data_IF_736644817204
#
_entry.id   IF_736644817204
#
_cell.length_a   1.000
_cell.length_b   1.000
_cell.length_c   1.000
_cell.angle_alpha   90.00
_cell.angle_beta   90.00
_cell.angle_gamma   90.00
#
_symmetry.space_group_name_H-M   'P 1'
#
loop_
_entity.id
_entity.type
_entity.pdbx_description
1 polymer ?
#
# COMPACT_ATOMS: atom_id res chain seq x y z
N UNK A 1 0.91 -3.75 10.79
CA UNK A 1 2.13 -4.15 11.00
C UNK A 1 2.92 -3.17 11.75
N UNK A 2 3.02 -1.87 10.90
CA UNK A 2 3.44 -0.17 11.25
C UNK A 2 2.96 -0.06 13.31
N UNK A 3 1.99 -0.33 13.22
CA UNK A 3 1.18 -0.60 15.01
C UNK A 3 2.24 -1.43 16.07
N UNK A 4 2.71 -2.22 15.33
CA UNK A 4 3.46 -3.23 15.65
C UNK A 4 5.10 -2.66 16.38
N UNK A 5 5.51 -2.17 15.48
CA UNK A 5 6.48 -1.27 15.44
C UNK A 5 6.74 -0.07 16.26
N UNK A 6 5.67 0.32 16.34
CA UNK A 6 5.24 1.45 17.23
C UNK A 6 5.03 1.31 18.83
N UNK A 7 4.88 -0.08 18.76
CA UNK A 7 4.36 -0.96 20.48
C UNK A 7 6.01 -1.20 20.83
N UNK A 8 6.81 -1.62 19.85
CA UNK A 8 8.43 -2.37 19.93
C UNK A 8 9.05 -0.92 20.38
N UNK A 9 8.65 0.54 19.67
CA UNK A 9 9.43 1.46 19.96
C UNK A 9 8.86 2.14 21.26
N UNK A 10 7.95 1.98 21.57
CA UNK A 10 7.49 2.49 23.22
C UNK A 10 7.92 1.57 24.27
N UNK A 11 8.55 0.42 23.95
CA UNK A 11 8.85 -0.57 25.09
C UNK A 11 10.11 -0.13 25.11
N UNK A 12 10.83 0.11 24.08
CA UNK A 12 12.08 0.38 23.75
C UNK A 12 12.57 1.97 25.06
N UNK A 13 11.54 2.74 24.83
CA UNK A 13 11.57 4.22 25.28
C UNK A 13 11.85 3.81 27.17
N UNK A 14 10.76 2.70 27.24
CA UNK A 14 10.04 2.76 28.66
C UNK A 14 11.27 1.89 29.00
N UNK A 15 12.13 0.54 28.48
CA UNK A 15 13.31 0.10 29.06
C UNK A 15 14.24 0.92 29.38
N UNK A 16 14.78 1.81 28.62
CA UNK A 16 15.30 3.20 28.24
C UNK A 16 15.66 3.26 29.98
N UNK A 17 14.47 4.44 30.11
CA UNK A 17 13.73 4.84 30.98
C UNK A 17 14.46 4.21 32.52
N UNK A 18 13.53 3.10 32.71
CA UNK A 18 13.90 2.06 33.56
C UNK A 18 15.07 1.89 33.62
N UNK A 19 16.07 1.68 32.91
CA UNK A 19 17.40 1.49 32.97
C UNK A 19 18.08 3.08 33.55
N UNK A 20 18.03 3.95 32.93
CA UNK A 20 18.32 5.19 33.39
C UNK A 20 18.12 5.36 34.84
N UNK A 21 17.14 5.49 35.53
CA UNK A 21 16.54 5.28 36.79
C UNK A 21 17.28 4.70 37.68
N UNK A 22 17.56 3.25 37.44
CA UNK A 22 18.01 2.43 38.36
C UNK A 22 19.60 2.73 38.18
N UNK A 23 20.07 3.33 37.08
CA UNK A 23 21.32 3.42 36.58
C UNK A 23 21.95 4.84 38.12
N UNK A 24 20.61 6.00 38.24
CA UNK A 24 20.85 6.75 39.24
C UNK A 24 21.54 6.20 40.67
N UNK A 25 20.63 5.13 41.16
CA UNK A 25 20.53 4.99 42.11
C UNK A 25 21.64 3.48 42.37
N UNK A 26 22.38 3.83 41.30
CA UNK A 26 23.69 2.81 41.80
C UNK A 26 25.26 3.44 41.78
N UNK A 27 26.06 3.28 42.64
CA UNK A 27 27.24 4.01 42.75
C UNK A 27 28.37 3.15 42.27
N UNK A 28 28.15 1.89 41.91
CA UNK A 28 29.19 1.30 41.58
C UNK A 28 29.74 1.17 40.04
N UNK A 29 30.66 0.77 39.94
CA UNK A 29 31.03 0.34 38.38
C UNK A 29 29.54 -0.21 36.98
N UNK A 30 28.68 -0.61 37.69
CA UNK A 30 27.82 -1.48 37.19
C UNK A 30 26.86 -0.06 36.47
N UNK A 31 26.86 1.29 36.98
CA UNK A 31 25.97 2.00 36.91
C UNK A 31 26.60 2.59 35.13
N UNK A 32 27.93 2.42 34.39
CA UNK A 32 27.98 2.56 33.22
C UNK A 32 27.38 1.62 32.41
N UNK A 33 27.29 0.66 32.46
CA UNK A 33 26.99 -0.22 31.94
C UNK A 33 25.31 -0.25 31.59
N UNK A 34 24.32 0.20 32.86
CA UNK A 34 23.36 0.13 33.10
C UNK A 34 22.55 1.26 31.66
N UNK A 35 23.28 2.78 32.26
CA UNK A 35 23.13 4.01 30.94
C UNK A 35 23.71 3.51 29.50
N UNK A 36 24.82 2.25 29.32
CA UNK A 36 25.11 2.38 27.54
C UNK A 36 23.89 1.14 27.62
N UNK A 37 23.39 0.48 28.27
CA UNK A 37 22.18 -0.44 27.63
C UNK A 37 21.04 0.75 27.67
N UNK A 38 20.40 1.58 28.29
CA UNK A 38 19.79 2.59 27.96
C UNK A 38 20.02 3.11 26.85
N UNK A 39 20.82 3.68 26.36
CA UNK A 39 21.39 4.51 25.33
C UNK A 39 21.36 3.26 23.70
N UNK A 40 21.34 2.02 24.36
CA UNK A 40 21.14 1.23 22.92
C UNK A 40 19.53 1.08 22.67
N UNK A 41 18.98 1.16 23.95
CA UNK A 41 17.50 0.75 23.52
C UNK A 41 17.18 2.30 22.92
N UNK A 42 17.41 3.34 23.33
CA UNK A 42 17.10 4.87 22.09
C UNK A 42 17.60 4.57 20.90
N UNK A 43 18.88 4.10 20.68
CA UNK A 43 18.91 4.15 19.07
C UNK A 43 18.32 2.77 18.48
N UNK A 44 17.93 1.78 19.13
CA UNK A 44 17.17 0.55 18.61
C UNK A 44 15.58 1.19 18.22
N UNK A 45 14.76 1.91 19.47
CA UNK A 45 13.83 2.91 19.24
C UNK A 45 14.05 3.93 17.44
N UNK A 46 15.04 4.47 17.56
CA UNK A 46 14.97 5.29 16.01
C UNK A 46 14.99 3.91 14.92
N UNK A 47 15.44 2.91 15.44
CA UNK A 47 15.53 2.19 13.74
C UNK A 47 14.00 1.01 13.75
N UNK A 48 13.19 1.15 14.77
CA UNK A 48 11.77 1.02 14.71
C UNK A 48 11.21 1.92 14.31
N UNK A 49 11.47 3.04 14.75
CA UNK A 49 10.65 4.09 14.07
C UNK A 49 10.84 3.99 12.36
N UNK A 50 12.22 4.01 12.08
CA UNK A 50 12.62 4.20 10.85
C UNK A 50 12.00 2.64 9.83
N UNK A 51 11.52 1.85 10.43
CA UNK A 51 11.10 0.46 9.87
C UNK A 51 9.23 0.77 9.82
N UNK A 52 8.61 1.23 10.36
CA UNK A 52 7.61 1.82 10.71
C UNK A 52 6.93 2.97 9.60
N UNK A 53 7.70 4.13 9.51
CA UNK A 53 7.88 4.68 7.91
C UNK A 53 8.09 4.44 6.61
N UNK A 54 9.09 3.53 7.19
CA UNK A 54 9.74 2.78 5.78
C UNK A 54 8.57 1.91 4.70
N UNK A 55 7.89 1.04 5.96
CA UNK A 55 6.78 0.08 5.48
C UNK A 55 5.59 0.97 5.58
N UNK A 56 4.95 1.83 6.21
CA UNK A 56 4.37 2.51 5.57
C UNK A 56 4.35 3.01 4.12
N UNK A 57 5.37 3.87 3.90
CA UNK A 57 5.90 4.46 2.38
C UNK A 57 6.04 3.41 1.32
N UNK A 58 6.27 2.27 1.49
CA UNK A 58 6.57 1.46 0.43
C UNK A 58 5.29 0.13 0.14
N UNK A 59 4.36 -0.15 1.47
CA UNK A 59 3.83 -0.87 1.44
C UNK A 59 2.17 -0.28 1.29
N UNK A 60 2.13 0.57 3.01
CA UNK A 60 0.41 1.05 2.67
C UNK A 60 0.28 1.89 1.67
N UNK A 61 1.30 2.83 1.78
CA UNK A 61 0.78 3.96 0.40
C UNK A 61 0.95 3.04 -0.96
N UNK A 62 0.98 2.27 -1.32
CA UNK A 62 1.00 1.24 -2.57
C UNK A 62 -0.07 0.94 -2.85
N UNK A 63 -0.93 0.00 -1.29
CA UNK A 63 -1.57 -0.83 -1.26
C UNK A 63 -2.70 0.26 -2.11
N UNK A 64 -2.72 1.50 -0.86
CA UNK A 64 -3.81 2.07 -0.84
C UNK A 64 -4.07 3.11 -2.33
N UNK A 65 -3.16 3.30 -3.28
CA UNK A 65 -3.01 3.64 -4.18
C UNK A 65 -3.68 2.79 -5.44
N UNK A 66 -3.05 1.57 -5.49
CA UNK A 66 -3.62 0.71 -6.13
C UNK A 66 -5.23 0.14 -5.82
N UNK A 67 -5.76 0.38 -4.47
CA UNK A 67 -7.11 -0.12 -4.12
C UNK A 67 -8.36 1.35 -4.94
N UNK A 68 -7.34 2.44 -4.75
CA UNK A 68 -8.51 3.46 -5.37
C UNK A 68 -7.97 3.12 -6.84
N UNK A 69 -7.30 2.85 -7.22
CA UNK A 69 -7.31 2.97 -9.05
C UNK A 69 -8.35 1.26 -9.30
N UNK A 70 -8.38 0.58 -8.32
CA UNK A 70 -9.23 -0.74 -8.59
C UNK A 70 -10.91 -0.30 -8.12
N UNK A 71 -10.95 0.79 -7.48
CA UNK A 71 -12.30 1.01 -7.45
C UNK A 71 -12.72 2.25 -8.73
N UNK A 72 -11.51 2.54 -9.18
CA UNK A 72 -11.80 3.55 -10.90
C UNK A 72 -12.46 2.19 -11.72
N UNK A 73 -10.93 1.43 -11.72
CA UNK A 73 -11.72 0.59 -12.80
C UNK A 73 -12.81 -0.58 -12.61
N UNK A 74 -13.56 -0.53 -11.28
CA UNK A 74 -14.74 -1.13 -11.30
C UNK A 74 -15.73 0.06 -11.44
N UNK A 75 -15.77 1.38 -11.28
CA UNK A 75 -16.58 2.26 -12.13
C UNK A 75 -16.63 2.38 -13.68
N UNK A 76 -15.42 2.20 -13.91
CA UNK A 76 -15.52 1.98 -15.90
C UNK A 76 -16.41 1.10 -16.17
N UNK A 77 -15.84 -0.22 -15.66
CA UNK A 77 -16.79 -1.58 -15.54
C UNK A 77 -18.40 -0.90 -15.51
N UNK A 78 -19.23 -0.46 -14.50
CA UNK A 78 -20.16 -0.48 -14.04
C UNK A 78 -20.78 0.16 -15.23
N UNK A 79 -20.41 1.73 -15.52
CA UNK A 79 -20.28 2.73 -17.06
C UNK A 79 -20.53 1.88 -18.01
N UNK A 80 -19.69 0.96 -18.20
CA UNK A 80 -19.77 0.36 -19.91
C UNK A 80 -21.40 -0.51 -19.46
N UNK A 81 -20.89 -1.56 -18.73
CA UNK A 81 -22.25 -2.25 -18.23
C UNK A 81 -23.57 -1.15 -18.22
N UNK A 82 -23.88 -0.17 -17.54
CA UNK A 82 -25.20 0.50 -18.03
C UNK A 82 -25.08 0.97 -19.70
N UNK A 83 -23.79 0.82 -20.17
CA UNK A 83 -24.04 1.49 -21.95
C UNK A 83 -24.57 0.14 -22.46
N UNK A 84 -24.19 -1.31 -22.01
CA UNK A 84 -24.49 -2.49 -22.93
C UNK A 84 -26.11 -2.66 -22.30
N UNK A 85 -26.51 -2.21 -21.08
CA UNK A 85 -28.11 -2.19 -20.86
C UNK A 85 -29.12 -1.14 -21.71
N UNK A 86 -28.29 0.16 -22.38
CA UNK A 86 -28.54 1.05 -23.12
C UNK A 86 -28.85 0.48 -24.02
N UNK A 87 -27.81 -0.26 -25.07
CA UNK A 87 -27.94 -0.71 -26.45
C UNK A 87 -29.03 -1.94 -26.31
N UNK A 88 -28.93 -2.47 -25.60
CA UNK A 88 -29.61 -3.66 -25.94
C UNK A 88 -31.42 -3.16 -25.76
N UNK A 89 -31.56 -2.50 -25.33
CA UNK A 89 -33.05 -1.45 -25.03
C UNK A 89 -33.88 -1.06 -25.99
N UNK A 90 -32.60 -0.26 -26.72
CA UNK A 90 -32.89 0.08 -28.26
C UNK A 90 -32.51 -0.41 -29.11
N UNK A 91 -31.89 -1.94 -29.28
CA UNK A 91 -32.15 -2.68 -30.47
C UNK A 91 -33.46 -3.22 -30.20
N UNK A 92 -34.15 -3.69 -28.68
CA UNK A 92 -35.68 -4.21 -28.91
C UNK A 92 -36.67 -3.39 -29.25
N UNK A 93 -36.47 -1.79 -29.04
CA UNK A 93 -36.86 -1.17 -29.63
C UNK A 93 -37.14 -0.76 -30.89
N UNK A 94 -35.93 -0.65 -31.57
CA UNK A 94 -35.58 -0.88 -33.03
C UNK A 94 -36.23 -2.11 -33.39
N UNK A 95 -36.43 -3.03 -32.81
CA UNK A 95 -37.00 -4.36 -33.90
C UNK A 95 -38.54 -4.01 -33.52
N UNK A 96 -38.65 -3.47 -33.03
CA UNK A 96 -40.43 -3.00 -32.19
C UNK A 96 -41.02 -2.21 -33.35
N UNK A 97 -40.51 -1.12 -33.40
CA UNK A 97 -40.46 -0.43 -34.79
C UNK A 97 -40.66 -0.75 -36.44
N UNK A 98 -39.85 -1.75 -36.26
CA UNK A 98 -39.70 -2.51 -37.71
C UNK A 98 -40.49 -2.98 -38.11
N UNK A 99 -40.93 -4.06 -36.73
CA UNK A 99 -42.48 -4.85 -37.02
C UNK A 99 -43.54 -3.70 -36.84
N UNK A 100 -43.73 -2.73 -36.82
CA UNK A 100 -44.64 -1.97 -37.22
C UNK A 100 -44.37 -1.18 -37.74
N UNK A 101 -43.71 -0.93 -38.87
CA UNK A 101 -43.08 -0.23 -39.58
C UNK A 101 -43.59 1.17 -39.90
N UNK A 102 -43.00 2.07 -38.02
CA UNK A 102 -43.33 3.42 -37.84
C UNK A 102 -41.98 3.79 -37.30
N UNK A 103 -41.74 4.63 -37.58
CA UNK A 103 -40.57 5.28 -36.97
C UNK A 103 -39.00 4.93 -36.92
N UNK A 104 -39.29 3.86 -37.99
CA UNK A 104 -38.01 2.66 -38.10
C UNK A 104 -36.22 3.77 -38.48
N UNK A 105 -36.66 5.40 -38.96
CA UNK A 105 -35.22 5.59 -39.26
C UNK A 105 -34.63 6.41 -38.03
N UNK A 106 -35.80 7.12 -37.19
CA UNK A 106 -35.37 7.37 -35.87
C UNK A 106 -34.91 6.37 -34.94
N UNK A 107 -35.62 5.07 -34.78
CA UNK A 107 -34.98 4.25 -33.59
C UNK A 107 -33.71 3.45 -34.22
N UNK A 108 -33.36 3.85 -35.52
CA UNK A 108 -32.15 3.22 -35.83
C UNK A 108 -30.88 4.24 -35.41
N UNK A 109 -30.79 6.05 -35.61
CA UNK A 109 -30.33 6.66 -35.16
C UNK A 109 -30.00 6.55 -33.51
N UNK A 110 -31.35 6.38 -32.81
CA UNK A 110 -31.04 6.16 -31.38
C UNK A 110 -30.19 4.97 -31.29
N UNK A 111 -30.13 3.66 -31.44
CA UNK A 111 -29.58 2.44 -31.48
C UNK A 111 -28.10 2.69 -31.74
N UNK A 112 -28.07 3.43 -32.70
CA UNK A 112 -26.39 3.43 -33.45
C UNK A 112 -25.47 4.32 -31.98
N UNK A 113 -26.49 5.85 -32.17
CA UNK A 113 -25.72 6.37 -30.56
C UNK A 113 -25.18 5.31 -29.71
N UNK A 114 -26.17 4.39 -29.26
CA UNK A 114 -26.07 3.66 -28.38
C UNK A 114 -24.94 2.91 -28.45
N UNK A 115 -24.77 2.39 -29.12
CA UNK A 115 -23.87 1.09 -29.78
C UNK A 115 -22.76 1.83 -30.21
N UNK A 116 -22.08 3.35 -30.18
CA UNK A 116 -21.08 4.01 -30.73
C UNK A 116 -20.59 4.20 -28.88
N UNK A 117 -21.42 4.69 -28.21
CA UNK A 117 -21.00 4.88 -27.11
C UNK A 117 -20.72 3.76 -26.11
N UNK A 118 -21.57 2.88 -26.16
CA UNK A 118 -21.03 0.88 -25.87
C UNK A 118 -19.82 0.53 -26.47
N UNK A 119 -19.17 0.57 -27.01
CA UNK A 119 -18.02 0.36 -28.16
C UNK A 119 -17.10 1.18 -27.58
N UNK A 120 -16.94 2.53 -27.74
CA UNK A 120 -16.03 3.78 -27.19
C UNK A 120 -15.78 3.20 -25.32
N UNK A 121 -16.86 2.78 -24.80
CA UNK A 121 -16.60 2.56 -23.38
C UNK A 121 -15.88 1.18 -23.32
N UNK A 122 -16.33 0.42 -24.03
CA UNK A 122 -16.13 -1.05 -24.30
C UNK A 122 -14.04 -1.32 -25.17
N UNK A 123 -13.89 -0.47 -25.55
CA UNK A 123 -12.30 -0.30 -26.16
C UNK A 123 -11.55 0.61 -25.36
N UNK A 124 -11.84 1.59 -24.59
CA UNK A 124 -11.25 2.23 -23.68
C UNK A 124 -11.02 1.50 -22.14
N UNK A 125 -11.64 0.56 -21.92
CA UNK A 125 -12.24 -0.33 -20.99
C UNK A 125 -11.22 -1.05 -20.66
N UNK A 126 -11.07 -1.94 -22.29
CA UNK A 126 -10.11 -2.53 -22.04
C UNK A 126 -8.43 -2.30 -22.60
N UNK A 127 -8.26 -1.24 -22.70
CA UNK A 127 -7.07 -0.58 -23.30
C UNK A 127 -6.52 -0.12 -21.62
N UNK A 128 -7.00 0.23 -20.67
CA UNK A 128 -7.33 1.01 -19.56
C UNK A 128 -7.04 -0.92 -18.49
N UNK A 129 -7.40 -1.50 -18.64
CA UNK A 129 -7.41 -2.56 -17.85
C UNK A 129 -6.22 -3.84 -17.96
N UNK A 130 -5.68 -3.67 -19.40
CA UNK A 130 -4.33 -3.98 -19.90
C UNK A 130 -3.43 -3.25 -19.39
N UNK A 131 -2.86 -1.93 -19.17
CA UNK A 131 -2.52 -1.22 -18.75
C UNK A 131 -2.04 -1.52 -17.31
N UNK A 132 -3.51 -1.04 -16.43
CA UNK A 132 -3.66 -1.27 -14.98
C UNK A 132 -2.90 -2.59 -14.61
N UNK A 133 -3.40 -3.92 -15.10
CA UNK A 133 -2.54 -4.92 -14.68
C UNK A 133 -0.89 -5.14 -15.04
N UNK A 134 -0.59 -4.52 -16.25
CA UNK A 134 0.66 -3.76 -16.43
C UNK A 134 1.69 -3.46 -15.11
N UNK A 135 0.99 -1.79 -15.03
CA UNK A 135 1.73 -1.24 -13.80
C UNK A 135 1.67 -1.93 -12.90
N UNK A 136 0.46 -2.21 -12.26
CA UNK A 136 0.50 -2.99 -11.18
C UNK A 136 1.13 -4.08 -10.69
N UNK A 137 1.50 -5.24 -11.58
CA UNK A 137 2.57 -5.83 -11.54
C UNK A 137 4.19 -5.94 -11.03
N UNK A 138 4.42 -4.35 -12.29
CA UNK A 138 5.37 -3.85 -12.23
C UNK A 138 6.11 -3.40 -10.79
N UNK A 139 4.67 -2.26 -10.69
CA UNK A 139 4.82 -1.70 -9.12
C UNK A 139 4.98 -2.37 -7.97
N UNK A 140 4.72 -3.51 -7.53
CA UNK A 140 4.29 -4.34 -6.81
C UNK A 140 5.65 -5.03 -6.41
N UNK A 141 6.26 -5.52 -7.51
CA UNK A 141 7.63 -6.33 -7.98
C UNK A 141 8.40 -5.30 -6.87
N UNK A 142 8.56 -3.85 -7.74
CA UNK A 142 9.63 -3.06 -7.28
C UNK A 142 9.54 -3.13 -6.04
N UNK A 143 8.64 -2.29 -5.35
CA UNK A 143 8.11 -2.03 -3.93
C UNK A 143 8.65 -3.35 -3.24
N UNK A 144 7.99 -4.65 -3.23
CA UNK A 144 8.55 -5.92 -2.51
C UNK A 144 10.04 -6.06 -2.08
N UNK A 145 10.71 -5.63 -3.14
CA UNK A 145 12.32 -5.60 -3.69
C UNK A 145 12.80 -4.68 -2.87
N UNK A 146 12.01 -3.03 -3.02
CA UNK A 146 12.84 -2.27 -2.36
C UNK A 146 12.90 -2.51 -0.75
N UNK A 147 11.24 -3.15 -0.25
CA UNK A 147 11.05 -3.42 1.35
C UNK A 147 11.70 -4.56 1.87
N UNK A 148 12.17 -5.55 1.10
CA UNK A 148 12.83 -6.48 1.44
C UNK A 148 14.74 -5.79 1.47
N UNK A 149 15.14 -5.15 0.64
CA UNK A 149 15.87 -4.55 0.81
C UNK A 149 16.65 -3.75 2.20
N UNK A 150 15.52 -2.70 2.81
CA UNK A 150 15.17 -1.69 3.55
C UNK A 150 15.13 -2.73 5.20
N UNK A 151 13.98 -3.90 4.98
CA UNK A 151 14.45 -4.96 5.94
C UNK A 151 15.74 -5.34 6.72
N UNK A 152 16.05 -6.03 5.38
CA UNK A 152 17.73 -6.32 5.43
C UNK A 152 18.46 -5.37 6.06
N UNK A 153 18.71 -4.22 5.68
CA UNK A 153 19.49 -2.67 6.10
C UNK A 153 19.05 -2.70 7.60
N UNK A 154 17.54 -2.30 7.86
CA UNK A 154 17.49 -2.32 9.50
C UNK A 154 18.49 -3.23 10.24
N UNK A 155 18.08 -5.11 9.75
CA UNK A 155 18.46 -5.82 10.44
C UNK A 155 19.79 -5.99 10.50
N UNK A 156 20.20 -5.58 9.69
CA UNK A 156 22.36 -5.37 9.95
C UNK A 156 22.65 -4.06 11.11
N UNK A 157 21.59 -3.45 10.96
CA UNK A 157 21.91 -2.16 11.80
C UNK A 157 21.50 -2.46 13.11
N UNK A 158 20.31 -2.78 13.50
CA UNK A 158 20.03 -3.17 14.72
C UNK A 158 21.10 -4.52 15.37
N UNK A 159 21.79 -5.24 14.68
CA UNK A 159 23.01 -6.24 14.51
C UNK A 159 24.09 -5.31 14.83
N UNK A 160 24.35 -4.62 14.21
CA UNK A 160 25.32 -3.83 14.44
C UNK A 160 25.41 -3.13 16.10
N UNK A 161 24.61 -2.40 16.57
CA UNK A 161 23.92 -1.78 17.39
C UNK A 161 24.23 -2.72 19.15
N UNK A 162 23.77 -4.03 18.70
CA UNK A 162 23.77 -4.95 19.78
C UNK A 162 25.14 -5.75 20.01
N UNK A 163 25.80 -5.96 18.37
CA UNK A 163 27.03 -6.10 18.58
C UNK A 163 28.14 -5.33 19.38
N UNK A 164 27.88 -3.91 19.01
CA UNK A 164 28.51 -3.02 19.89
C UNK A 164 28.68 -2.56 21.24
N UNK A 165 27.23 -3.06 21.23
CA UNK A 165 27.10 -3.12 22.87
C UNK A 165 28.00 -4.47 23.84
N UNK A 166 28.00 -5.67 23.36
CA UNK A 166 28.17 -6.81 23.54
C UNK A 166 29.31 -6.36 23.50
N UNK A 167 30.25 -6.10 22.85
CA UNK A 167 31.55 -5.71 22.96
C UNK A 167 31.69 -5.07 23.99
N UNK A 168 31.37 -4.09 24.07
CA UNK A 168 31.84 -3.13 25.24
C UNK A 168 31.82 -3.98 26.62
N UNK A 169 30.58 -5.45 27.23
CA UNK A 169 30.80 -6.08 28.24
C UNK A 169 31.92 -7.25 28.50
N UNK A 170 32.99 -6.93 27.19
CA UNK A 170 33.46 -8.36 26.74
C UNK A 170 34.79 -7.70 27.56
N UNK A 171 35.64 -6.22 26.54
CA UNK A 171 36.67 -5.55 26.86
C UNK A 171 36.82 -4.91 28.74
N UNK A 172 36.34 -5.58 29.30
CA UNK A 172 36.35 -4.99 30.87
C UNK A 172 36.30 -6.43 31.65
#
# INVERSE_FOLDING_TARGET
MTRSHKNVADDYIHTSACLSSLALEEPTAVKKYLLKVAELFEKLRKVESRISSDEDLKLSELLRYYMLNIEAAKDLLYRRTRALVDYENLNKALDKARLKSKEVKLAEIHQQECCQKFEKLSESAKQELVNFKRKRISAFRKNLIEMTELEIKHAKNSVCLLQSCIDLFKNN
#
